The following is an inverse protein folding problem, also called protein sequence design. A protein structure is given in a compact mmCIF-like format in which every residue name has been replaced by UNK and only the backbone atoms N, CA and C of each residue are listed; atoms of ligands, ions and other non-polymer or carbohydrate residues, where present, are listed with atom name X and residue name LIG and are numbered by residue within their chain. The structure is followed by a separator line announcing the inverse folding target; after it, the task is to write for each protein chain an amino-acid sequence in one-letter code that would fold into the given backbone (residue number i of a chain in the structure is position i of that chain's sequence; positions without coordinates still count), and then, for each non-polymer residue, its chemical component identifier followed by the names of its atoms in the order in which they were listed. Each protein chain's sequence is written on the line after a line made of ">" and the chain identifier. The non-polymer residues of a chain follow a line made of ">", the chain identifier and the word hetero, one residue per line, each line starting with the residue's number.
data_IF_747894630041
#
_entry.id   IF_747894630041
#
_cell.length_a   1.000
_cell.length_b   1.000
_cell.length_c   1.000
_cell.angle_alpha   90.00
_cell.angle_beta   90.00
_cell.angle_gamma   90.00
#
_symmetry.space_group_name_H-M   'P 1'
#
loop_
_entity.id
_entity.type
_entity.pdbx_description
1 polymer ?
#
# COMPACT_ATOMS: atom_id res chain seq x y z
N UNK A 1 -22.56 -13.50 -9.77
CA UNK A 1 -23.32 -13.46 -8.40
C UNK A 1 -22.86 -14.59 -7.90
N UNK A 2 -21.93 -14.19 -6.51
CA UNK A 2 -21.64 -15.08 -5.78
C UNK A 2 -22.39 -15.38 -4.66
N UNK A 3 -22.92 -16.60 -4.11
CA UNK A 3 -24.02 -16.71 -3.02
C UNK A 3 -23.15 -16.15 -1.62
N UNK A 4 -24.86 -15.60 -1.18
CA UNK A 4 -24.98 -14.55 -0.19
C UNK A 4 -24.54 -15.69 1.26
N UNK A 5 -22.88 -16.11 1.72
CA UNK A 5 -22.51 -16.54 2.04
C UNK A 5 -23.16 -16.27 3.96
N UNK A 6 -23.80 -17.33 4.92
CA UNK A 6 -24.71 -17.00 5.43
C UNK A 6 -24.12 -16.43 7.04
N UNK A 7 -22.94 -16.03 7.14
CA UNK A 7 -21.99 -15.24 7.67
C UNK A 7 -22.05 -14.00 7.45
N UNK A 8 -22.67 -13.09 5.74
CA UNK A 8 -23.02 -11.68 5.54
C UNK A 8 -24.24 -11.81 6.25
N UNK A 9 -25.75 -12.51 6.17
CA UNK A 9 -27.00 -12.41 6.44
C UNK A 9 -26.59 -12.08 7.97
N UNK A 10 -25.95 -12.37 8.31
CA UNK A 10 -26.26 -13.00 9.92
C UNK A 10 -25.73 -11.44 10.65
N UNK A 11 -24.27 -10.93 10.05
CA UNK A 11 -23.66 -10.18 10.34
C UNK A 11 -24.57 -8.57 10.58
N UNK A 12 -25.37 -8.57 8.59
CA UNK A 12 -26.34 -7.70 8.98
C UNK A 12 -27.90 -7.89 9.65
N UNK A 13 -28.00 -8.99 10.57
CA UNK A 13 -29.54 -9.13 11.27
C UNK A 13 -28.52 -8.12 12.87
N UNK A 14 -26.94 -8.48 12.74
CA UNK A 14 -26.73 -7.78 13.98
C UNK A 14 -26.39 -5.82 13.81
N UNK A 15 -25.86 -5.66 12.73
CA UNK A 15 -26.39 -4.39 12.31
C UNK A 15 -27.84 -3.69 12.04
N UNK A 16 -28.99 -4.16 12.09
CA UNK A 16 -30.29 -4.26 12.24
C UNK A 16 -30.13 -3.28 13.42
N UNK A 17 -29.79 -4.43 14.68
CA UNK A 17 -30.32 -4.67 15.93
C UNK A 17 -29.80 -3.07 16.52
N UNK A 18 -28.54 -3.02 16.24
CA UNK A 18 -27.93 -1.50 16.37
C UNK A 18 -27.88 -0.53 15.61
N UNK A 19 -28.49 -0.32 14.52
CA UNK A 19 -28.97 0.52 13.60
C UNK A 19 -30.20 -0.01 12.99
N UNK A 20 -31.48 0.35 13.62
CA UNK A 20 -32.86 0.33 13.31
C UNK A 20 -33.36 0.36 11.78
N UNK A 21 -32.50 1.24 11.01
CA UNK A 21 -32.78 1.74 9.45
C UNK A 21 -32.49 0.60 8.51
N UNK A 22 -31.81 -0.19 9.12
CA UNK A 22 -31.33 -1.70 7.98
C UNK A 22 -32.58 -3.21 8.69
N UNK A 23 -32.99 -2.81 9.53
CA UNK A 23 -34.41 -3.53 10.21
C UNK A 23 -34.84 -4.69 9.14
N UNK A 24 -34.91 -4.41 8.22
CA UNK A 24 -36.05 -5.59 7.13
C UNK A 24 -35.02 -5.27 5.90
N UNK A 25 -33.94 -4.52 6.02
CA UNK A 25 -33.11 -4.33 4.75
C UNK A 25 -32.60 -5.88 3.90
N UNK A 26 -32.79 -5.96 3.18
CA UNK A 26 -32.68 -7.18 2.40
C UNK A 26 -31.15 -7.19 1.24
N UNK A 27 -30.62 -8.05 1.09
CA UNK A 27 -29.61 -7.82 0.55
C UNK A 27 -29.65 -8.53 -1.08
N UNK A 28 -29.68 -7.36 -1.69
CA UNK A 28 -29.61 -7.30 -3.42
C UNK A 28 -28.49 -7.70 -3.91
N UNK A 29 -27.26 -7.33 -3.52
CA UNK A 29 -25.78 -7.93 -4.46
C UNK A 29 -24.69 -7.60 -3.60
N UNK A 30 -23.80 -8.65 -3.58
CA UNK A 30 -22.49 -8.39 -2.80
C UNK A 30 -21.19 -8.91 -3.65
N UNK A 31 -20.34 -7.69 -3.91
CA UNK A 31 -19.42 -7.92 -4.00
C UNK A 31 -18.88 -7.54 -3.48
N UNK A 32 -17.25 -8.60 -3.66
CA UNK A 32 -15.83 -8.77 -2.89
C UNK A 32 -15.00 -7.95 -3.71
N UNK A 33 -14.31 -6.92 -2.91
CA UNK A 33 -13.69 -5.57 -3.44
C UNK A 33 -12.29 -6.22 -4.05
N UNK A 34 -11.26 -5.53 -4.05
CA UNK A 34 -10.11 -5.95 -4.68
C UNK A 34 -9.10 -5.35 -3.94
N UNK A 35 -8.16 -5.37 -3.54
CA UNK A 35 -7.04 -4.42 -2.80
C UNK A 35 -7.54 -4.48 -1.09
N UNK A 36 -7.19 -5.56 -0.43
CA UNK A 36 -7.45 -5.43 0.91
C UNK A 36 -5.95 -6.63 1.31
N UNK A 37 -4.99 -5.96 1.85
CA UNK A 37 -4.09 -6.98 2.15
C UNK A 37 -4.17 -8.04 3.81
N UNK A 38 -4.65 -7.06 4.14
CA UNK A 38 -5.13 -7.45 5.54
C UNK A 38 -6.64 -7.98 5.92
N UNK A 39 -7.64 -6.79 5.00
CA UNK A 39 -8.82 -7.14 5.42
C UNK A 39 -9.53 -7.56 3.95
N UNK A 40 -10.88 -8.19 4.19
CA UNK A 40 -11.48 -8.59 3.44
C UNK A 40 -12.54 -7.36 3.12
N UNK A 41 -12.43 -6.72 1.90
CA UNK A 41 -13.80 -6.08 1.96
C UNK A 41 -14.96 -6.29 1.12
N UNK A 42 -16.11 -6.10 0.98
CA UNK A 42 -17.19 -6.58 0.62
C UNK A 42 -17.98 -5.19 0.27
N UNK A 43 -18.47 -4.87 -0.62
CA UNK A 43 -19.98 -3.74 -1.07
C UNK A 43 -20.95 -4.66 -0.76
N UNK A 44 -21.95 -4.34 -0.22
CA UNK A 44 -23.07 -4.59 -0.06
C UNK A 44 -24.02 -4.14 -0.66
N UNK A 45 -24.94 -3.99 -1.64
CA UNK A 45 -26.18 -3.10 -1.85
C UNK A 45 -27.13 -3.63 -1.39
N UNK A 46 -28.51 -2.95 -0.39
CA UNK A 46 -28.97 -3.50 0.22
C UNK A 46 -30.51 -2.63 -0.24
N UNK A 47 -31.68 -2.84 -0.18
CA UNK A 47 -33.04 -2.85 -0.14
C UNK A 47 -33.52 -2.33 0.87
N UNK A 48 -33.89 -1.42 0.97
CA UNK A 48 -34.30 -1.04 2.41
C UNK A 48 -35.84 -1.28 2.87
N UNK A 49 -36.56 -0.83 3.83
CA UNK A 49 -37.51 -0.53 3.67
C UNK A 49 -38.80 -0.65 2.85
N UNK A 50 -38.27 1.23 2.94
CA UNK A 50 -38.57 2.03 2.13
C UNK A 50 -38.97 2.05 0.63
N UNK A 51 -38.50 0.79 0.20
CA UNK A 51 -37.78 0.36 -1.01
C UNK A 51 -36.40 1.07 -1.84
N UNK A 52 -35.98 2.11 -1.13
CA UNK A 52 -34.83 2.24 -1.81
C UNK A 52 -33.38 1.86 -1.58
N UNK A 53 -32.25 2.02 -2.13
CA UNK A 53 -31.61 1.44 -2.40
C UNK A 53 -30.12 1.74 -1.28
N UNK A 54 -29.59 1.23 -0.19
CA UNK A 54 -28.28 1.72 0.62
C UNK A 54 -27.16 0.69 -0.13
N UNK A 55 -25.98 1.82 -0.59
CA UNK A 55 -24.76 0.80 -0.33
C UNK A 55 -23.74 1.18 0.46
N UNK A 56 -23.54 -0.04 1.26
CA UNK A 56 -22.57 -0.40 2.24
C UNK A 56 -21.67 -0.69 1.85
N UNK A 57 -20.23 -1.06 2.84
CA UNK A 57 -18.71 -1.73 2.78
C UNK A 57 -18.53 -2.38 3.96
N UNK A 58 -18.77 -3.47 4.02
CA UNK A 58 -18.45 -4.18 5.42
C UNK A 58 -16.73 -4.82 5.06
N UNK A 59 -15.77 -4.40 6.43
CA UNK A 59 -14.64 -4.90 5.76
C UNK A 59 -14.64 -5.91 7.24
N UNK A 60 -14.05 -6.51 7.17
CA UNK A 60 -13.59 -7.84 8.36
C UNK A 60 -12.13 -8.38 8.11
N UNK A 61 -11.66 -8.92 9.15
CA UNK A 61 -10.04 -9.45 9.37
C UNK A 61 -9.99 -10.26 8.39
N UNK A 62 -8.75 -10.61 7.84
CA UNK A 62 -8.33 -11.30 6.87
C UNK A 62 -7.28 -12.68 8.03
N UNK A 63 -7.25 -13.91 8.16
CA UNK A 63 -6.55 -14.24 9.08
C UNK A 63 -5.64 -13.85 10.16
N UNK A 64 -4.52 -13.80 10.24
CA UNK A 64 -3.81 -13.48 11.32
C UNK A 64 -3.28 -11.92 10.85
N UNK A 65 -3.25 -10.92 11.59
CA UNK A 65 -3.45 -9.13 12.03
C UNK A 65 -1.34 -9.28 11.78
N UNK A 66 -1.62 -8.75 10.57
CA UNK A 66 -0.21 -7.61 10.41
C UNK A 66 0.54 -7.33 11.21
N UNK A 67 1.52 -7.35 12.23
CA UNK A 67 2.10 -6.91 13.18
C UNK A 67 2.39 -5.11 12.79
N UNK A 68 1.77 -4.47 14.46
CA UNK A 68 2.27 -2.90 14.45
C UNK A 68 0.59 -2.23 13.56
N UNK A 69 -0.42 -3.42 13.37
CA UNK A 69 -1.64 -2.43 12.90
C UNK A 69 -2.43 -2.27 13.72
N UNK A 70 -3.33 -1.56 14.00
CA UNK A 70 -4.58 -1.41 14.27
C UNK A 70 -5.72 -2.70 14.62
N UNK A 71 -6.09 -2.89 15.54
CA UNK A 71 -7.41 -4.19 15.60
C UNK A 71 -8.32 -3.42 15.04
N UNK A 72 -9.42 -4.03 14.65
CA UNK A 72 -10.62 -3.35 13.78
C UNK A 72 -11.37 -2.83 14.44
N UNK A 73 -11.55 -3.18 16.17
CA UNK A 73 -12.09 -1.89 16.94
C UNK A 73 -11.43 -0.30 16.69
N UNK A 74 -10.09 -0.39 16.74
CA UNK A 74 -9.60 0.52 17.04
C UNK A 74 -9.43 1.74 16.04
N UNK A 75 -9.63 1.18 15.04
CA UNK A 75 -9.45 1.42 13.69
C UNK A 75 -10.38 2.26 13.40
N UNK A 76 -12.22 1.56 13.69
CA UNK A 76 -13.26 2.00 13.89
C UNK A 76 -13.04 2.94 14.25
N UNK A 77 -12.59 3.22 15.75
CA UNK A 77 -13.10 4.04 16.52
C UNK A 77 -12.09 5.27 15.93
N UNK A 78 -10.75 5.22 15.45
CA UNK A 78 -10.25 6.36 14.59
C UNK A 78 -11.11 7.01 13.64
N UNK A 79 -11.21 5.91 12.60
CA UNK A 79 -12.27 6.58 11.46
C UNK A 79 -13.57 7.44 12.04
N UNK A 80 -14.26 6.85 13.08
CA UNK A 80 -15.58 7.85 13.74
C UNK A 80 -14.87 9.05 14.31
N UNK A 81 -13.65 9.08 14.96
CA UNK A 81 -12.63 10.76 15.15
C UNK A 81 -12.62 11.44 13.92
N UNK A 82 -11.92 10.94 12.93
CA UNK A 82 -11.78 11.48 11.97
C UNK A 82 -12.98 11.81 11.48
N UNK A 83 -13.84 11.04 10.80
CA UNK A 83 -15.39 11.91 10.33
C UNK A 83 -16.15 12.84 11.25
N UNK A 84 -16.07 12.99 13.03
CA UNK A 84 -16.28 14.15 13.58
C UNK A 84 -15.68 14.89 13.19
N UNK A 85 -14.42 15.22 12.78
CA UNK A 85 -13.56 16.10 13.03
C UNK A 85 -13.53 16.55 11.53
N UNK A 86 -14.34 16.30 10.64
CA UNK A 86 -14.31 16.44 9.74
C UNK A 86 -13.64 16.47 8.68
N UNK A 87 -12.67 15.52 8.88
CA UNK A 87 -11.36 14.32 8.02
C UNK A 87 -12.32 13.96 6.75
N UNK A 88 -12.52 14.04 5.45
CA UNK A 88 -12.98 12.94 4.31
C UNK A 88 -12.70 11.72 4.20
N UNK A 89 -13.42 10.95 5.39
CA UNK A 89 -13.19 9.55 5.59
C UNK A 89 -14.87 8.95 4.78
N UNK A 90 -15.07 7.62 4.56
CA UNK A 90 -16.20 7.02 4.45
C UNK A 90 -16.77 6.90 5.70
N UNK A 91 -18.24 7.38 5.67
CA UNK A 91 -19.43 7.70 6.73
C UNK A 91 -19.35 6.49 7.75
N UNK A 92 -18.68 6.27 9.12
CA UNK A 92 -19.07 5.39 9.85
C UNK A 92 -20.02 4.83 10.38
N UNK A 93 -20.81 3.50 10.00
CA UNK A 93 -22.03 3.67 10.28
C UNK A 93 -22.27 1.96 11.61
N UNK A 94 -21.68 1.36 12.04
CA UNK A 94 -21.65 0.47 13.11
C UNK A 94 -20.82 -0.41 12.77
N UNK A 95 -20.19 -1.23 13.94
CA UNK A 95 -19.12 -2.12 14.08
C UNK A 95 -20.22 -3.23 15.07
N UNK A 96 -20.20 -4.33 14.79
CA UNK A 96 -20.96 -5.53 14.80
C UNK A 96 -19.78 -6.87 15.02
N UNK A 97 -20.14 -8.02 15.96
CA UNK A 97 -19.45 -8.83 16.29
C UNK A 97 -20.80 -9.87 16.01
N UNK A 98 -20.54 -11.10 15.12
CA UNK A 98 -21.13 -12.09 15.28
C UNK A 98 -20.48 -13.15 14.55
N UNK A 99 -20.60 -14.33 15.52
CA UNK A 99 -20.28 -16.04 15.74
C UNK A 99 -18.37 -15.45 15.52
N UNK A 100 -18.01 -14.76 16.84
CA UNK A 100 -16.51 -14.39 16.83
C UNK A 100 -15.97 -13.46 15.94
N UNK A 101 -16.93 -13.15 14.50
CA UNK A 101 -16.11 -12.59 13.97
C UNK A 101 -16.54 -10.80 13.73
N UNK A 102 -15.14 -9.95 14.15
CA UNK A 102 -15.63 -8.37 13.76
C UNK A 102 -15.87 -7.99 12.81
N UNK A 103 -16.89 -7.29 12.08
CA UNK A 103 -17.21 -6.24 11.20
C UNK A 103 -17.48 -4.99 11.45
N UNK A 104 -17.10 -3.88 10.58
CA UNK A 104 -17.01 -2.47 10.23
C UNK A 104 -17.76 -2.46 9.36
N UNK A 105 -18.55 -1.43 9.38
CA UNK A 105 -19.83 -0.98 7.98
C UNK A 105 -19.72 0.66 8.24
N UNK A 106 -19.44 0.58 6.37
CA UNK A 106 -18.93 2.36 6.18
C UNK A 106 -20.22 2.75 5.42
N UNK A 107 -20.79 3.52 4.69
CA UNK A 107 -21.40 3.77 3.45
C UNK A 107 -20.43 3.71 2.62
N UNK A 108 -21.09 3.54 1.23
CA UNK A 108 -19.94 3.62 0.07
C UNK A 108 -19.66 5.02 -0.25
N UNK A 109 -18.41 5.22 -0.65
CA UNK A 109 -17.82 6.14 -0.72
C UNK A 109 -17.08 6.01 -2.30
N UNK A 110 -18.33 6.63 -3.26
CA UNK A 110 -18.33 6.01 -4.98
C UNK A 110 -16.76 7.16 -5.30
N UNK A 111 -15.44 6.00 -6.05
CA UNK A 111 -14.47 6.44 -6.76
C UNK A 111 -13.89 5.21 -7.08
N UNK A 112 -12.58 5.48 -7.43
CA UNK A 112 -11.29 4.43 -7.58
C UNK A 112 -10.04 5.07 -6.78
N UNK A 113 -9.66 3.86 -6.52
CA UNK A 113 -8.54 3.71 -5.61
C UNK A 113 -7.07 3.34 -6.86
N UNK A 114 -7.74 2.94 -7.98
CA UNK A 114 -6.44 2.47 -8.93
C UNK A 114 -5.48 3.03 -9.41
N UNK A 115 -4.17 3.44 -9.03
CA UNK A 115 -3.15 4.30 -9.07
C UNK A 115 -2.56 4.21 -10.76
N UNK A 116 -3.23 3.18 -11.48
CA UNK A 116 -3.21 3.01 -13.12
C UNK A 116 -3.90 3.83 -13.54
N UNK A 117 -5.29 4.02 -13.37
CA UNK A 117 -6.68 4.12 -14.09
C UNK A 117 -6.21 5.87 -13.54
N UNK A 118 -5.99 6.12 -12.33
CA UNK A 118 -6.10 7.38 -11.93
C UNK A 118 -4.62 8.20 -12.83
N UNK A 119 -3.38 7.53 -12.91
CA UNK A 119 -2.00 8.13 -13.28
C UNK A 119 -2.44 8.22 -14.91
N UNK A 120 -2.76 7.34 -15.74
CA UNK A 120 -3.83 8.29 -16.89
C UNK A 120 -5.21 8.58 -16.79
N UNK A 121 -5.73 8.93 -16.21
CA UNK A 121 -6.87 10.02 -16.09
C UNK A 121 -6.73 11.26 -16.07
N UNK A 122 -5.87 11.60 -15.14
CA UNK A 122 -5.55 12.69 -14.84
C UNK A 122 -4.32 13.04 -15.49
N UNK A 123 -3.11 12.44 -16.19
CA UNK A 123 -2.28 12.42 -17.15
C UNK A 123 -2.92 13.72 -17.81
N UNK A 124 -3.64 13.86 -18.24
CA UNK A 124 -4.61 14.85 -19.49
C UNK A 124 -5.50 15.67 -19.20
N UNK A 125 -5.42 16.14 -17.47
CA UNK A 125 -5.98 17.04 -17.39
C UNK A 125 -4.91 18.48 -17.02
N UNK A 126 -5.50 19.83 -17.23
CA UNK A 126 -5.14 20.76 -17.09
C UNK A 126 -4.34 21.03 -15.67
N UNK A 127 -3.18 22.00 -15.63
CA UNK A 127 -2.43 22.33 -14.37
C UNK A 127 -3.42 22.78 -13.13
N UNK A 128 -4.22 23.51 -13.29
CA UNK A 128 -5.15 23.83 -12.12
C UNK A 128 -5.91 23.20 -11.12
N UNK A 129 -6.79 21.89 -11.93
CA UNK A 129 -6.85 21.32 -11.03
C UNK A 129 -6.33 20.02 -10.60
N UNK A 130 -5.03 19.96 -10.84
CA UNK A 130 -3.66 19.19 -10.37
C UNK A 130 -3.56 19.72 -9.08
N UNK A 131 -3.16 21.03 -9.05
CA UNK A 131 -2.46 22.31 -8.30
C UNK A 131 -4.12 21.97 -7.07
N UNK A 132 -4.80 22.11 -7.24
CA UNK A 132 -6.07 22.31 -6.49
C UNK A 132 -6.35 20.61 -5.48
N UNK A 133 -6.08 19.98 -6.58
CA UNK A 133 -6.22 18.90 -5.57
C UNK A 133 -5.14 18.21 -4.92
N UNK A 134 -3.63 18.62 -5.43
CA UNK A 134 -2.88 18.81 -4.80
C UNK A 134 -2.90 19.75 -3.24
N UNK A 135 -3.30 20.98 -3.20
CA UNK A 135 -3.83 21.24 -2.39
C UNK A 135 -4.81 21.09 -1.62
N UNK A 136 -5.81 20.51 -2.17
CA UNK A 136 -6.93 19.74 -1.21
C UNK A 136 -5.88 18.70 -0.25
N UNK A 137 -5.17 17.54 -0.49
CA UNK A 137 -4.87 16.67 -0.01
C UNK A 137 -3.95 17.07 0.96
N UNK A 138 -3.04 18.16 0.74
CA UNK A 138 -2.45 18.55 1.39
C UNK A 138 -2.92 19.11 2.77
N UNK A 139 -4.06 19.83 2.52
CA UNK A 139 -4.87 20.60 3.68
C UNK A 139 -4.89 19.49 4.52
N UNK A 140 -5.80 18.50 4.23
CA UNK A 140 -6.26 17.04 4.27
C UNK A 140 -5.14 16.72 5.76
N UNK A 141 -3.98 16.38 4.78
CA UNK A 141 -3.00 15.57 5.36
C UNK A 141 -2.79 16.94 7.07
N UNK A 142 -2.27 17.57 6.74
CA UNK A 142 -2.22 18.84 7.99
C UNK A 142 -3.19 19.08 8.77
N UNK A 143 -4.84 18.79 8.95
CA UNK A 143 -5.75 19.08 9.20
C UNK A 143 -5.55 17.45 10.34
N UNK A 144 -5.05 16.12 9.91
CA UNK A 144 -4.60 15.10 10.44
C UNK A 144 -3.47 14.99 11.79
N UNK A 145 -2.66 15.92 11.39
CA UNK A 145 -1.17 16.60 12.03
C UNK A 145 -1.40 17.04 12.96
N UNK A 146 -2.77 17.78 13.04
CA UNK A 146 -2.58 18.84 13.72
C UNK A 146 -2.65 18.66 15.13
N UNK A 147 -2.25 20.20 16.06
CA UNK A 147 -2.63 20.04 17.73
C UNK A 147 -3.77 19.92 17.67
N UNK A 148 -5.03 20.22 17.43
CA UNK A 148 -6.12 19.97 17.49
C UNK A 148 -6.53 18.31 17.69
N UNK A 149 -6.17 17.55 16.50
CA UNK A 149 -6.34 15.97 16.43
C UNK A 149 -5.49 15.19 17.55
N UNK A 150 -4.36 15.80 17.56
CA UNK A 150 -3.14 15.18 18.68
C UNK A 150 -3.47 14.88 20.17
N UNK A 151 -4.28 16.48 20.06
CA UNK A 151 -5.09 16.97 21.55
C UNK A 151 -6.62 15.60 21.50
N UNK A 152 -7.19 15.79 20.79
CA UNK A 152 -8.35 15.00 20.94
C UNK A 152 -8.09 13.34 21.08
N UNK A 153 -7.24 12.87 19.97
CA UNK A 153 -6.91 11.87 20.46
C UNK A 153 -6.10 11.42 21.67
N UNK A 154 -5.12 12.08 21.70
CA UNK A 154 -4.71 11.48 23.52
C UNK A 154 -5.66 11.91 24.67
N UNK A 155 -6.48 12.60 24.59
CA UNK A 155 -7.73 12.66 25.67
C UNK A 155 -8.76 11.66 25.82
N UNK A 156 -9.47 11.84 24.38
CA UNK A 156 -9.94 10.62 24.42
C UNK A 156 -10.15 9.22 23.70
N UNK A 157 -8.74 9.20 23.72
CA UNK A 157 -8.29 7.78 22.83
C UNK A 157 -6.94 7.25 23.47
N UNK A 158 -6.57 7.64 24.17
CA UNK A 158 -4.90 7.01 24.80
C UNK A 158 -5.16 5.96 25.26
N UNK A 159 -6.29 5.04 25.78
CA UNK A 159 -6.04 4.17 25.72
C UNK A 159 -5.58 3.41 24.56
N UNK A 160 -5.97 3.39 23.81
CA UNK A 160 -5.91 2.91 22.41
C UNK A 160 -4.46 3.20 21.54
N UNK A 161 -4.21 4.21 21.42
CA UNK A 161 -2.78 4.97 20.80
C UNK A 161 -1.44 4.91 22.31
N UNK A 162 -1.92 4.89 23.25
CA UNK A 162 -0.79 5.54 24.03
C UNK A 162 -0.56 6.44 24.23
N UNK A 163 0.03 7.40 25.10
CA UNK A 163 0.24 8.62 25.61
C UNK A 163 1.37 8.96 24.18
N UNK A 164 0.53 10.37 24.03
CA UNK A 164 1.27 11.07 23.14
C UNK A 164 2.73 11.05 23.48
N UNK A 165 3.68 10.95 22.63
CA UNK A 165 5.12 10.91 22.69
C UNK A 165 5.88 12.29 22.34
N UNK A 166 6.77 12.54 23.23
CA UNK A 166 7.07 14.62 23.73
C UNK A 166 8.04 14.16 22.14
N UNK A 167 8.47 13.40 21.15
CA UNK A 167 9.47 13.52 20.20
C UNK A 167 8.82 12.80 18.96
N UNK A 168 8.33 12.90 18.04
CA UNK A 168 7.82 12.55 16.71
C UNK A 168 8.62 11.71 16.09
N UNK A 169 10.22 12.10 15.81
CA UNK A 169 11.18 10.87 14.97
C UNK A 169 11.49 9.94 15.84
N UNK A 170 12.13 9.97 17.23
CA UNK A 170 11.77 8.98 17.93
C UNK A 170 10.61 8.08 17.88
N UNK A 171 9.46 8.39 17.76
CA UNK A 171 8.16 7.58 17.67
C UNK A 171 8.55 6.92 16.55
N UNK A 172 8.64 7.36 15.14
CA UNK A 172 8.60 6.72 13.91
C UNK A 172 9.22 5.62 13.76
N UNK A 173 10.74 5.96 14.56
CA UNK A 173 11.93 5.00 14.47
C UNK A 173 11.63 3.73 15.65
N UNK A 174 10.96 3.93 16.83
CA UNK A 174 10.42 2.77 17.38
C UNK A 174 9.26 1.87 16.43
N UNK A 175 8.67 2.55 15.95
CA UNK A 175 7.66 1.63 15.24
C UNK A 175 8.44 0.67 14.16
N UNK A 176 9.38 1.50 13.78
CA UNK A 176 10.18 0.72 12.60
C UNK A 176 10.87 -0.46 13.19
N UNK A 177 11.14 -0.20 14.32
CA UNK A 177 12.36 -0.93 14.78
C UNK A 177 11.41 -2.37 15.24
N UNK A 178 10.59 -2.05 16.38
CA UNK A 178 9.69 -2.69 16.26
C UNK A 178 8.41 -3.38 15.34
N UNK A 179 8.51 -3.21 14.01
CA UNK A 179 8.00 -3.79 12.70
C UNK A 179 9.41 -4.45 12.20
N UNK A 180 10.54 -3.68 12.71
CA UNK A 180 11.47 -4.88 12.02
C UNK A 180 12.01 -5.80 12.86
N UNK A 181 11.72 -5.80 14.31
CA UNK A 181 11.88 -7.00 15.11
C UNK A 181 10.72 -8.37 14.67
N UNK A 182 9.75 -8.38 13.75
CA UNK A 182 8.84 -9.03 13.75
C UNK A 182 9.50 -9.87 12.47
N UNK A 183 10.23 -9.40 11.68
CA UNK A 183 10.78 -9.97 10.43
C UNK A 183 11.82 -11.05 11.01
N UNK A 184 11.27 -12.79 10.57
CA UNK A 184 12.04 -14.01 11.68
C UNK A 184 13.36 -14.07 10.77
N UNK A 185 13.67 -13.61 9.40
CA UNK A 185 14.45 -14.17 8.81
C UNK A 185 15.09 -12.68 7.57
N UNK A 186 15.23 -11.57 8.39
CA UNK A 186 15.57 -10.17 7.80
C UNK A 186 17.27 -10.76 7.11
N UNK A 187 16.74 -10.16 5.97
CA UNK A 187 18.59 -10.09 5.01
C UNK A 187 19.57 -9.23 5.24
N UNK A 188 20.30 -9.48 5.20
CA UNK A 188 21.68 -8.63 5.97
C UNK A 188 21.70 -6.48 5.27
N UNK A 189 21.30 -6.78 3.93
CA UNK A 189 20.85 -5.63 3.35
C UNK A 189 19.82 -4.87 4.24
N UNK A 190 18.90 -5.74 4.59
CA UNK A 190 17.76 -4.84 5.52
C UNK A 190 18.09 -4.16 7.15
N UNK A 191 19.06 -4.97 7.80
CA UNK A 191 19.59 -4.78 8.69
C UNK A 191 20.53 -3.83 8.66
N UNK A 192 21.33 -3.62 7.43
CA UNK A 192 22.39 -2.29 7.20
C UNK A 192 21.44 -1.52 7.34
N UNK A 193 20.35 -1.17 6.42
CA UNK A 193 19.77 -0.25 5.81
C UNK A 193 18.52 0.34 7.26
N UNK A 194 18.04 -0.72 8.06
CA UNK A 194 18.22 -0.06 9.60
C UNK A 194 18.12 0.25 10.36
N UNK A 195 20.08 0.24 10.53
CA UNK A 195 21.21 0.47 11.39
C UNK A 195 20.97 1.89 10.78
N UNK A 196 21.62 2.34 9.46
CA UNK A 196 22.03 3.63 9.10
C UNK A 196 20.94 4.43 9.05
N UNK A 197 19.87 4.14 8.98
CA UNK A 197 18.62 5.13 9.21
C UNK A 197 18.44 5.37 10.25
N UNK A 198 18.79 4.73 11.54
CA UNK A 198 18.44 4.68 13.26
C UNK A 198 19.25 5.95 13.21
N UNK A 199 20.67 5.44 12.62
CA UNK A 199 22.45 6.62 12.54
C UNK A 199 21.73 7.85 12.20
N UNK A 200 20.97 8.00 11.22
CA UNK A 200 20.71 9.38 10.58
C UNK A 200 20.48 10.38 11.61
N UNK A 201 18.64 9.39 11.92
CA UNK A 201 18.05 10.15 13.14
C UNK A 201 18.47 10.46 14.32
N UNK A 202 19.22 9.61 14.77
CA UNK A 202 20.10 10.15 16.24
C UNK A 202 20.50 11.58 15.79
N UNK A 203 20.91 12.10 14.97
CA UNK A 203 22.15 13.55 14.42
C UNK A 203 20.46 14.58 13.96
N UNK A 204 19.43 14.34 14.32
CA UNK A 204 18.23 15.22 14.38
C UNK A 204 18.35 15.91 15.56
N UNK A 205 18.78 17.25 15.42
CA UNK A 205 18.38 17.93 16.93
C UNK A 205 17.28 18.72 16.89
N UNK A 206 16.15 19.20 16.04
CA UNK A 206 15.22 19.49 15.93
C UNK A 206 14.06 18.60 16.18
N UNK A 207 13.68 18.46 17.61
CA UNK A 207 12.81 17.73 18.50
C UNK A 207 11.21 18.38 18.11
N UNK A 208 10.46 18.01 17.46
CA UNK A 208 8.77 18.22 16.87
C UNK A 208 8.11 17.23 17.94
N UNK A 209 6.70 17.42 18.39
CA UNK A 209 6.17 16.32 19.44
C UNK A 209 5.45 15.87 18.43
N UNK A 210 5.02 13.98 18.79
CA UNK A 210 4.46 13.50 17.71
C UNK A 210 3.39 13.67 17.36
N UNK A 211 2.57 13.23 16.06
CA UNK A 211 0.93 13.46 15.91
C UNK A 211 0.61 12.40 15.41
N UNK A 212 -0.82 12.04 15.17
CA UNK A 212 -1.26 11.01 14.45
C UNK A 212 -0.92 11.19 13.29
N UNK A 213 0.05 10.31 13.01
CA UNK A 213 0.20 10.09 11.07
C UNK A 213 -0.59 8.75 10.71
N UNK A 214 -1.14 8.84 9.86
CA UNK A 214 -1.60 7.95 8.57
C UNK A 214 -0.90 6.94 8.67
N UNK A 215 0.13 6.31 8.53
CA UNK A 215 1.15 5.98 8.09
C UNK A 215 1.01 5.19 7.05
N UNK A 216 0.06 5.17 6.21
CA UNK A 216 -0.39 4.66 4.65
C UNK A 216 -0.70 5.51 3.72
N UNK A 217 -0.55 7.22 4.32
CA UNK A 217 -1.77 8.17 3.19
C UNK A 217 -0.53 8.18 1.93
N UNK A 218 -1.19 7.40 0.82
CA UNK A 218 -0.51 7.04 -0.75
C UNK A 218 -2.18 6.64 -1.29
N UNK A 219 -1.19 6.80 -3.36
CA UNK A 219 -2.34 6.41 -3.80
C UNK A 219 -3.46 5.53 -3.68
N UNK A 220 -2.74 4.66 -3.31
CA UNK A 220 -3.77 3.95 -3.54
C UNK A 220 -5.15 3.44 -2.39
N UNK A 221 -5.01 4.43 -1.18
CA UNK A 221 -5.75 4.75 -0.14
C UNK A 221 -6.17 6.25 -0.12
N UNK A 222 -6.06 6.89 -1.78
CA UNK A 222 -7.07 8.06 -1.68
C UNK A 222 -8.12 7.77 -2.44
N UNK A 223 -9.25 8.11 -2.15
CA UNK A 223 -10.60 7.82 -3.10
C UNK A 223 -10.91 9.36 -3.67
N UNK A 224 -10.38 8.50 -5.37
CA UNK A 224 -10.85 10.07 -6.18
C UNK A 224 -11.71 9.78 -7.08
N UNK A 225 -12.64 11.11 -6.97
CA UNK A 225 -13.75 10.89 -8.72
C UNK A 225 -12.84 10.97 -9.94
N UNK A 226 -13.03 10.14 -10.74
CA UNK A 226 -12.67 9.98 -12.34
C UNK A 226 -12.89 11.46 -12.60
N UNK A 227 -12.32 12.75 -13.09
CA UNK A 227 -12.38 13.52 -13.95
C UNK A 227 -13.49 13.47 -15.07
N UNK A 228 -14.68 14.32 -15.29
CA UNK A 228 -15.96 13.91 -16.10
C UNK A 228 -14.89 13.87 -17.86
N UNK A 229 -15.64 13.66 -18.78
CA UNK A 229 -15.38 14.09 -19.97
C UNK A 229 -15.34 15.33 -20.59
N UNK A 230 -16.23 15.75 -19.57
CA UNK A 230 -16.42 17.58 -19.77
C UNK A 230 -15.40 18.60 -19.28
N UNK A 231 -14.56 17.97 -18.38
CA UNK A 231 -13.47 18.63 -17.57
C UNK A 231 -12.03 18.09 -18.12
N UNK A 232 -11.86 16.89 -19.05
CA UNK A 232 -10.85 17.14 -20.02
C UNK A 232 -11.23 17.87 -21.34
N UNK A 233 -10.41 18.51 -21.88
CA UNK A 233 -10.56 19.50 -22.87
C UNK A 233 -11.07 19.08 -24.07
N UNK A 234 -12.26 19.28 -24.58
CA UNK A 234 -12.10 19.11 -25.94
C UNK A 234 -13.75 18.90 -26.34
N UNK A 235 -14.96 18.25 -25.92
CA UNK A 235 -15.74 17.95 -26.23
C UNK A 235 -17.22 19.42 -25.51
N UNK A 236 -17.46 20.05 -26.69
CA UNK A 236 -18.91 20.66 -26.62
C UNK A 236 -19.55 20.39 -25.31
N UNK A 237 -20.32 21.42 -24.96
CA UNK A 237 -20.82 21.00 -23.85
C UNK A 237 -22.31 20.67 -23.93
N UNK A 238 -22.46 19.27 -23.59
CA UNK A 238 -23.93 18.39 -23.91
C UNK A 238 -24.88 19.05 -22.50
N UNK A 239 -24.89 20.35 -23.22
CA UNK A 239 -26.74 21.03 -21.69
C UNK A 239 -27.60 19.58 -21.69
N UNK A 240 -27.37 19.19 -21.28
CA UNK A 240 -28.54 19.26 -19.78
C UNK A 240 -28.24 18.08 -18.45
N UNK A 241 -28.60 18.47 -17.23
CA UNK A 241 -29.01 17.51 -16.09
C UNK A 241 -28.01 17.04 -15.37
N UNK A 242 -28.27 18.65 -14.14
CA UNK A 242 -27.89 17.89 -12.75
C UNK A 242 -26.94 18.46 -11.92
N UNK A 243 -27.23 19.07 -11.16
CA UNK A 243 -26.61 19.62 -9.58
C UNK A 243 -25.49 20.58 -9.64
N UNK A 244 -25.27 21.41 -9.06
CA UNK A 244 -24.40 22.74 -8.76
C UNK A 244 -23.50 22.14 -7.67
N UNK A 245 -22.96 20.91 -7.65
CA UNK A 245 -22.16 20.37 -6.29
C UNK A 245 -20.33 20.49 -7.06
N UNK A 246 -19.56 21.45 -7.04
CA UNK A 246 -18.41 21.04 -7.14
C UNK A 246 -17.43 19.71 -6.32
N UNK A 247 -17.83 18.66 -7.15
CA UNK A 247 -17.74 17.10 -6.73
C UNK A 247 -16.15 17.28 -6.88
N UNK A 248 -15.61 17.71 -5.70
CA UNK A 248 -13.82 17.91 -5.77
C UNK A 248 -13.44 16.34 -6.22
N UNK A 249 -12.75 16.08 -6.50
CA UNK A 249 -11.82 15.24 -7.18
C UNK A 249 -11.49 14.34 -6.01
N UNK A 250 -10.99 14.59 -4.72
CA UNK A 250 -10.62 13.80 -3.39
C UNK A 250 -11.87 13.59 -2.66
N UNK A 251 -11.81 12.54 -2.63
CA UNK A 251 -13.59 12.02 -1.94
C UNK A 251 -13.22 11.72 -0.40
N UNK A 252 -12.51 10.57 0.23
CA UNK A 252 -11.93 10.35 1.01
C UNK A 252 -10.50 9.37 1.22
N UNK A 253 -9.91 9.90 2.41
CA UNK A 253 -8.78 9.22 3.31
C UNK A 253 -9.77 7.42 3.82
N UNK A 254 -8.69 6.46 3.01
CA UNK A 254 -8.99 5.34 3.35
C UNK A 254 -7.85 4.61 4.35
N UNK A 255 -7.98 2.93 4.88
CA UNK A 255 -7.36 2.34 5.21
C UNK A 255 -6.34 2.75 6.56
N UNK A 256 -6.97 3.30 7.87
CA UNK A 256 -6.36 3.45 8.52
C UNK A 256 -5.90 2.36 9.84
N UNK A 257 -4.87 1.27 9.22
CA UNK A 257 -5.26 0.27 10.26
C UNK A 257 -3.48 0.45 10.49
N UNK A 258 -2.81 1.53 10.05
CA UNK A 258 -1.03 1.87 10.29
C UNK A 258 -1.22 2.56 11.16
N UNK A 259 -2.08 3.38 11.43
CA UNK A 259 -2.34 4.94 11.77
C UNK A 259 -1.53 4.93 13.77
N UNK A 260 -0.83 5.91 13.59
CA UNK A 260 0.08 5.86 15.24
C UNK A 260 0.99 7.05 14.98
N UNK A 261 1.55 7.37 16.43
CA UNK A 261 1.70 8.43 16.61
C UNK A 261 2.91 8.38 15.99
N UNK A 262 3.90 9.56 15.56
CA UNK A 262 4.88 9.65 14.64
C UNK A 262 5.64 11.03 14.16
N UNK A 263 6.05 11.07 13.34
CA UNK A 263 6.90 12.50 13.11
C UNK A 263 5.67 12.92 11.98
N UNK A 264 5.57 13.88 11.53
CA UNK A 264 4.50 14.58 10.67
C UNK A 264 5.02 14.24 9.43
N UNK A 265 6.79 14.41 9.20
CA UNK A 265 7.47 13.81 7.96
C UNK A 265 6.83 12.79 7.27
N UNK A 266 6.92 11.65 8.19
CA UNK A 266 6.73 10.52 7.81
C UNK A 266 5.64 10.18 6.80
N UNK A 267 4.27 10.96 6.55
CA UNK A 267 3.64 10.87 5.61
C UNK A 267 3.44 11.68 4.88
N UNK A 268 4.19 12.82 4.68
CA UNK A 268 5.14 13.85 3.61
C UNK A 268 5.83 12.73 2.99
N UNK A 269 6.44 12.12 3.46
CA UNK A 269 7.77 11.09 3.01
C UNK A 269 7.31 9.85 2.50
N UNK A 270 6.54 9.47 2.89
CA UNK A 270 5.89 8.33 2.62
C UNK A 270 5.03 8.80 1.39
N UNK A 271 4.10 9.82 0.78
CA UNK A 271 3.61 10.17 -0.28
C UNK A 271 4.17 10.68 -0.99
N UNK A 272 5.40 10.78 -1.09
CA UNK A 272 6.34 11.69 -2.14
C UNK A 272 7.90 10.48 -2.10
N UNK A 273 7.72 8.88 -1.54
CA UNK A 273 8.79 8.24 -1.93
C UNK A 273 8.34 7.86 -3.71
N UNK A 274 9.28 7.36 -4.33
CA UNK A 274 9.52 6.85 -5.44
C UNK A 274 8.48 5.55 -5.39
N UNK A 275 8.50 5.16 -4.16
CA UNK A 275 7.72 3.73 -4.18
C UNK A 275 6.35 3.36 -4.42
N UNK A 276 6.14 4.87 -4.19
CA UNK A 276 4.54 4.60 -3.94
C UNK A 276 4.12 5.92 -5.20
N UNK A 277 4.89 6.04 -5.99
CA UNK A 277 4.90 6.93 -7.40
C UNK A 277 4.26 6.66 -8.84
N UNK A 278 4.17 4.96 -8.46
CA UNK A 278 3.88 4.09 -9.18
C UNK A 278 4.07 4.07 -11.25
N UNK A 279 5.30 4.57 -11.34
CA UNK A 279 6.27 5.37 -12.44
C UNK A 279 5.98 6.60 -12.68
N UNK A 280 5.04 7.25 -11.98
CA UNK A 280 4.87 8.71 -12.29
C UNK A 280 6.05 9.70 -12.04
N UNK A 281 6.06 10.77 -12.69
CA UNK A 281 7.09 11.78 -13.20
C UNK A 281 6.93 12.68 -11.53
N UNK A 282 5.34 12.91 -10.79
CA UNK A 282 5.60 14.35 -10.23
C UNK A 282 5.87 13.91 -9.12
N UNK A 283 6.41 14.74 -8.10
CA UNK A 283 7.04 14.37 -6.74
C UNK A 283 5.70 13.63 -5.73
N UNK A 284 4.45 14.19 -5.91
CA UNK A 284 3.38 13.74 -4.67
C UNK A 284 2.84 12.98 -5.57
N UNK A 285 2.71 11.36 -4.97
CA UNK A 285 1.72 10.48 -5.65
C UNK A 285 2.41 9.98 -7.21
N UNK A 286 3.01 10.21 -7.29
CA UNK A 286 3.50 10.09 -9.36
C UNK A 286 2.93 11.02 -9.69
N UNK A 287 1.93 11.93 -9.75
CA UNK A 287 0.62 12.60 -10.61
C UNK A 287 0.94 14.62 -10.21
N UNK A 288 1.11 14.68 -8.83
CA UNK A 288 0.80 15.61 -8.59
C UNK A 288 1.55 17.02 -8.07
N UNK A 289 1.83 18.10 -8.09
CA UNK A 289 3.15 18.82 -7.94
C UNK A 289 3.21 18.91 -6.50
N UNK A 290 4.26 19.19 -5.47
CA UNK A 290 4.90 19.48 -4.33
C UNK A 290 4.11 20.51 -3.90
N UNK A 291 4.65 22.16 -4.55
CA UNK A 291 4.25 23.03 -3.71
C UNK A 291 3.06 23.72 -3.36
N UNK A 292 2.03 23.26 -4.48
CA UNK A 292 0.38 23.28 -3.75
C UNK A 292 0.02 22.05 -2.50
N UNK A 293 0.28 20.97 -2.97
CA UNK A 293 0.52 20.53 -1.33
C UNK A 293 0.78 21.15 -0.15
N UNK A 294 1.85 21.61 0.07
CA UNK A 294 2.79 22.46 1.25
C UNK A 294 1.96 23.45 1.11
N UNK A 295 1.64 24.05 0.66
CA UNK A 295 0.67 25.36 1.05
C UNK A 295 -0.20 24.80 1.49
N UNK A 296 -1.44 24.03 0.93
CA UNK A 296 -2.69 22.80 1.73
C UNK A 296 -2.37 23.05 3.06
N UNK A 297 -1.29 21.99 3.07
CA UNK A 297 -0.69 21.36 4.45
C UNK A 297 -0.46 22.58 5.35
N UNK A 298 0.25 23.66 4.95
CA UNK A 298 0.60 24.82 6.23
C UNK A 298 -0.73 25.28 6.63
N UNK A 299 -1.70 25.39 5.86
CA UNK A 299 -3.22 26.10 6.17
C UNK A 299 -3.72 25.34 7.13
N UNK A 300 -3.63 24.06 7.50
CA UNK A 300 -4.26 23.23 8.16
C UNK A 300 -2.83 22.73 9.36
N UNK A 301 -1.84 22.79 9.30
CA UNK A 301 -0.82 22.64 10.58
C UNK A 301 0.55 24.20 10.97
N UNK A 302 -0.31 25.05 11.17
CA UNK A 302 0.45 26.22 11.42
C UNK A 302 1.85 26.61 12.20
N UNK A 303 2.19 24.94 12.91
CA UNK A 303 3.04 24.75 13.50
C UNK A 303 4.70 24.26 12.16
N UNK A 304 3.93 24.04 11.28
CA UNK A 304 4.70 23.66 10.18
C UNK A 304 6.11 24.57 9.98
N UNK A 305 7.13 24.14 9.68
CA UNK A 305 8.77 24.93 9.48
C UNK A 305 9.06 24.55 8.04
N UNK A 306 9.52 25.34 7.44
CA UNK A 306 9.80 25.24 5.91
C UNK A 306 11.22 24.28 5.78
N UNK A 307 12.19 24.32 7.02
CA UNK A 307 13.19 24.02 7.21
C UNK A 307 13.20 22.58 7.39
N UNK A 308 11.72 22.24 7.75
CA UNK A 308 11.69 20.13 7.50
C UNK A 308 11.81 19.83 6.63
N UNK A 309 11.48 20.58 4.86
CA UNK A 309 11.44 20.31 3.76
C UNK A 309 13.18 19.41 3.24
N UNK A 310 14.22 20.25 4.05
CA UNK A 310 15.13 20.03 3.91
C UNK A 310 15.98 18.37 4.74
N UNK A 311 15.27 17.66 4.84
CA UNK A 311 14.77 16.39 5.71
C UNK A 311 13.83 15.68 4.95
N UNK A 312 13.19 15.90 3.77
CA UNK A 312 12.42 15.28 2.87
C UNK A 312 12.92 13.72 2.40
N UNK A 313 13.68 13.99 1.44
CA UNK A 313 14.94 12.98 1.49
C UNK A 313 15.61 11.67 2.51
N UNK A 314 15.43 12.17 3.72
CA UNK A 314 15.52 11.33 4.87
C UNK A 314 14.36 10.44 5.07
N UNK A 315 13.01 10.97 5.04
CA UNK A 315 11.98 10.74 5.56
C UNK A 315 11.03 9.67 3.66
N UNK A 316 11.71 9.84 2.48
CA UNK A 316 11.74 9.22 1.59
C UNK A 316 12.41 7.65 1.49
N UNK A 317 13.44 7.96 2.10
CA UNK A 317 14.19 6.57 2.38
C UNK A 317 13.67 5.92 3.92
N UNK A 318 13.33 6.30 4.73
CA UNK A 318 12.33 5.58 6.12
C UNK A 318 11.03 4.64 5.48
N UNK A 319 10.51 5.69 4.23
CA UNK A 319 9.15 5.50 3.62
C UNK A 319 10.00 3.72 2.89
N UNK A 320 10.86 3.77 1.89
CA UNK A 320 11.46 2.79 1.61
C UNK A 320 11.99 1.70 2.37
N UNK A 321 12.39 2.09 3.08
CA UNK A 321 12.76 0.81 4.25
C UNK A 321 11.66 0.38 4.93
N UNK A 322 10.64 0.72 5.41
CA UNK A 322 9.25 0.53 6.42
C UNK A 322 8.73 -0.32 5.29
N UNK A 323 8.39 0.13 3.89
CA UNK A 323 7.68 -0.77 3.00
C UNK A 323 8.82 -2.01 3.12
N UNK A 324 10.03 -1.74 2.93
CA UNK A 324 10.43 -3.35 2.66
C UNK A 324 10.82 -3.95 3.43
N UNK A 325 10.33 -3.62 5.01
CA UNK A 325 10.01 -4.49 6.58
C UNK A 325 8.41 -4.65 6.27
N UNK A 326 7.88 -4.13 5.55
CA UNK A 326 6.17 -4.97 5.82
C UNK A 326 5.77 -5.66 4.43
N UNK A 327 6.99 -5.53 3.34
CA UNK A 327 6.70 -6.76 2.48
C UNK A 327 7.71 -7.76 3.00
N UNK A 328 8.79 -7.90 3.53
CA UNK A 328 9.25 -9.14 4.44
C UNK A 328 8.40 -9.79 5.27
N UNK A 329 7.85 -9.13 5.98
CA UNK A 329 6.98 -9.40 7.07
C UNK A 329 5.08 -9.95 5.92
N UNK A 330 5.48 -9.52 4.77
CA UNK A 330 3.79 -10.25 4.51
C UNK A 330 4.40 -11.74 3.78
N UNK A 331 5.60 -11.30 3.26
CA UNK A 331 6.20 -12.63 2.53
C UNK A 331 6.02 -13.54 3.31
N UNK A 332 6.11 -14.10 5.02
CA UNK A 332 6.92 -14.85 5.87
C UNK A 332 5.37 -15.15 6.47
N UNK A 333 4.42 -13.84 6.12
CA UNK A 333 3.33 -14.40 6.64
C UNK A 333 2.32 -15.47 5.67
N UNK A 334 3.11 -15.09 4.40
CA UNK A 334 1.98 -15.98 3.38
C UNK A 334 2.87 -17.43 2.98
N UNK A 335 3.59 -17.72 3.81
CA UNK A 335 4.08 -19.01 4.22
C UNK A 335 4.03 -19.63 5.78
N UNK A 336 3.35 -18.70 6.65
CA UNK A 336 3.29 -19.73 7.65
C UNK A 336 1.93 -19.86 7.59
N UNK A 337 0.99 -19.29 6.98
CA UNK A 337 -0.53 -19.20 6.63
C UNK A 337 -0.91 -20.59 5.60
N UNK A 338 -1.78 -21.06 6.11
CA UNK A 338 -2.70 -22.23 4.91
C UNK A 338 -3.15 -21.36 4.37
N UNK A 339 -3.65 -20.22 4.41
CA UNK A 339 -5.12 -19.55 3.31
C UNK A 339 -3.49 -18.54 2.93
N UNK A 340 -3.30 -19.07 1.33
CA UNK A 340 -2.09 -18.55 0.34
C UNK A 340 -2.79 -17.42 -0.19
N UNK A 341 -2.01 -16.47 -0.41
CA UNK A 341 -2.18 -15.27 -1.79
C UNK A 341 -0.50 -15.41 -2.27
N UNK A 342 -0.45 -15.68 -3.29
CA UNK A 342 0.82 -16.04 -4.16
C UNK A 342 1.32 -14.18 -4.27
N UNK A 343 0.30 -13.40 -4.17
CA UNK A 343 0.92 -12.08 -4.16
C UNK A 343 1.56 -11.49 -2.65
N UNK A 344 1.09 -12.16 -1.82
CA UNK A 344 1.78 -11.81 -1.08
C UNK A 344 3.37 -12.39 -0.65
N UNK A 345 3.58 -13.79 -1.50
CA UNK A 345 4.73 -14.11 -1.57
C UNK A 345 5.81 -13.60 -2.69
N UNK A 346 5.32 -13.08 -3.52
CA UNK A 346 5.68 -12.19 -4.12
C UNK A 346 6.43 -10.43 -3.87
N UNK A 347 5.28 -10.35 -3.05
CA UNK A 347 5.65 -8.88 -2.27
C UNK A 347 6.74 -9.50 -1.53
N UNK A 348 6.86 -10.44 -0.85
CA UNK A 348 8.16 -10.69 -0.11
C UNK A 348 9.62 -10.38 -0.94
N UNK A 349 9.40 -11.30 -1.82
CA UNK A 349 10.35 -11.17 -3.12
C UNK A 349 10.52 -9.55 -3.59
N UNK A 350 9.83 -8.68 -3.03
CA UNK A 350 10.33 -7.12 -3.66
C UNK A 350 11.40 -6.79 -2.89
N UNK A 351 11.48 -7.53 -1.58
CA UNK A 351 12.27 -6.50 -0.49
C UNK A 351 13.46 -5.72 -1.44
N UNK A 352 14.65 -6.93 -1.67
CA UNK A 352 15.41 -5.78 -1.84
C UNK A 352 15.36 -4.78 -3.17
N UNK A 353 14.45 -4.94 -3.99
CA UNK A 353 14.11 -3.38 -4.86
C UNK A 353 13.45 -2.68 -4.27
N UNK A 354 12.77 -2.52 -3.27
CA UNK A 354 11.98 -1.91 -2.43
C UNK A 354 13.34 -1.01 -1.84
N UNK A 355 14.15 -1.75 -1.02
CA UNK A 355 15.49 -1.09 -0.06
C UNK A 355 16.51 -0.49 -0.67
N UNK A 356 16.53 -0.92 -1.88
CA UNK A 356 17.90 -0.79 -2.85
C UNK A 356 18.06 1.00 -2.92
N UNK A 357 17.26 1.71 -3.23
CA UNK A 357 17.71 2.92 -2.85
C UNK A 357 18.56 3.80 -1.16
N UNK A 358 17.86 2.98 -0.42
CA UNK A 358 18.35 3.52 0.91
C UNK A 358 19.55 2.91 0.99
N UNK A 359 20.02 1.17 1.12
CA UNK A 359 21.45 0.79 0.86
C UNK A 359 22.06 1.41 0.02
N UNK A 360 22.02 1.78 -1.01
CA UNK A 360 23.14 2.50 -2.22
C UNK A 360 22.98 3.98 -1.36
N UNK A 361 22.09 4.64 -1.03
CA UNK A 361 22.26 6.29 -0.49
C UNK A 361 23.78 5.78 0.75
N UNK A 362 23.61 4.60 1.45
CA UNK A 362 24.35 4.91 2.47
C UNK A 362 25.75 4.02 2.03
N UNK A 363 25.85 3.54 1.16
CA UNK A 363 27.08 3.02 0.40
C UNK A 363 27.92 3.79 -0.20
N UNK A 364 27.24 4.89 -0.32
CA UNK A 364 27.88 6.41 -1.50
C UNK A 364 27.63 6.25 -2.75
N UNK A 365 27.23 5.21 -3.37
CA UNK A 365 26.38 5.18 -4.33
C UNK A 365 25.39 5.82 -4.86
N UNK A 366 25.52 7.02 -5.58
CA UNK A 366 24.63 8.23 -5.76
C UNK A 366 23.92 7.17 -6.62
N UNK A 367 22.50 7.20 -6.71
CA UNK A 367 21.93 6.15 -7.55
C UNK A 367 21.10 7.21 -8.97
N UNK A 368 22.03 6.83 -9.79
CA UNK A 368 22.12 7.44 -10.71
C UNK A 368 21.04 6.17 -11.14
N UNK A 369 19.69 5.79 -12.07
CA UNK A 369 18.66 5.21 -12.48
C UNK A 369 20.35 3.82 -13.00
N UNK A 370 20.53 3.21 -12.18
CA UNK A 370 21.40 2.20 -12.70
C UNK A 370 20.91 1.13 -13.97
N UNK A 371 21.73 0.87 -15.11
CA UNK A 371 21.30 -0.20 -16.19
C UNK A 371 21.55 -0.99 -15.53
N UNK A 372 20.21 -2.10 -14.85
CA UNK A 372 20.01 -3.00 -14.52
C UNK A 372 21.39 -4.31 -14.69
N UNK A 373 22.66 -4.56 -14.68
CA UNK A 373 23.08 -6.22 -15.15
C UNK A 373 22.21 -6.79 -15.78
N UNK A 374 22.60 -6.89 -16.97
CA UNK A 374 21.88 -8.19 -17.35
C UNK A 374 22.42 -9.40 -16.92
N UNK A 375 22.34 -9.98 -16.31
CA UNK A 375 22.79 -11.73 -15.77
C UNK A 375 22.34 -12.16 -17.51
N UNK A 376 23.46 -13.08 -17.89
CA UNK A 376 23.49 -13.54 -18.98
C UNK A 376 23.26 -14.87 -18.61
N UNK A 377 22.06 -15.71 -18.99
CA UNK A 377 21.87 -17.10 -17.96
C UNK A 377 23.28 -18.32 -18.89
N UNK A 378 23.91 -18.37 -17.82
CA UNK A 378 25.00 -19.00 -17.44
C UNK A 378 24.20 -20.75 -18.16
N UNK A 379 24.34 -20.87 -19.00
CA UNK A 379 24.22 -22.49 -19.67
C UNK A 379 24.77 -23.20 -19.17
N UNK A 380 24.24 -24.06 -17.85
CA UNK A 380 24.68 -25.47 -16.93
C UNK A 380 25.03 -26.22 -18.10
N UNK A 381 26.00 -25.82 -18.49
CA UNK A 381 26.55 -27.40 -18.65
C UNK A 381 26.70 -28.36 -18.00
N UNK A 382 25.94 -29.73 -17.48
CA UNK A 382 25.85 -30.26 -16.70
C UNK A 382 26.74 -31.31 -17.16
N UNK A 383 28.00 -31.80 -16.87
CA UNK A 383 28.55 -33.30 -17.24
C UNK A 383 28.44 -34.00 -16.34
N UNK A 384 26.99 -34.72 -16.93
CA UNK A 384 27.14 -36.17 -17.25
C UNK A 384 25.19 -36.06 -17.42
N UNK A 385 25.06 -37.04 -18.54
CA UNK A 385 24.02 -37.18 -19.18
C UNK A 385 23.71 -38.52 -18.63
N UNK A 386 22.51 -39.15 -18.16
CA UNK A 386 21.42 -39.96 -18.13
C UNK A 386 20.63 -39.95 -19.26
N UNK A 387 20.51 -40.59 -19.35
CA UNK A 387 19.34 -41.13 -20.74
C UNK A 387 18.65 -40.12 -21.05
N UNK A 388 18.62 -39.43 -22.44
CA UNK A 388 17.88 -38.47 -22.98
C UNK A 388 16.47 -39.10 -23.42
N UNK A 389 15.38 -39.06 -22.34
CA UNK A 389 14.09 -39.09 -23.19
C UNK A 389 13.62 -38.07 -24.18
N UNK A 390 14.15 -38.46 -25.82
CA UNK A 390 14.03 -37.18 -26.59
C UNK A 390 12.27 -36.84 -27.02
N UNK A 391 11.73 -36.70 -26.10
CA UNK A 391 10.17 -36.62 -26.99
C UNK A 391 9.68 -35.71 -25.80
N UNK A 392 9.73 -35.07 -24.62
CA UNK A 392 9.14 -34.88 -23.34
C UNK A 392 10.31 -33.53 -23.71
N UNK A 393 9.35 -32.04 -23.32
CA UNK A 393 9.89 -31.05 -23.41
C UNK A 393 10.45 -30.92 -22.10
N UNK A 394 11.38 -30.03 -22.01
CA UNK A 394 12.21 -29.86 -20.84
C UNK A 394 11.60 -28.58 -19.57
N UNK A 395 11.99 -29.28 -18.53
CA UNK A 395 11.24 -28.47 -17.54
C UNK A 395 11.12 -27.19 -17.53
N UNK A 396 12.18 -26.10 -18.23
CA UNK A 396 12.66 -24.68 -18.09
C UNK A 396 11.60 -24.33 -19.50
N UNK A 397 11.46 -24.98 -20.40
CA UNK A 397 11.31 -24.71 -21.66
C UNK A 397 9.75 -24.70 -21.94
N UNK A 398 8.76 -25.47 -20.90
CA UNK A 398 7.65 -25.34 -20.44
C UNK A 398 7.05 -24.46 -19.25
N UNK A 399 7.42 -24.18 -18.62
CA UNK A 399 7.74 -22.64 -17.99
C UNK A 399 7.55 -21.34 -18.32
N UNK A 400 8.12 -21.34 -19.29
CA UNK A 400 8.73 -20.33 -20.29
C UNK A 400 7.54 -20.00 -21.09
N UNK A 401 7.59 -21.33 -22.20
CA UNK A 401 5.91 -21.43 -22.84
C UNK A 401 4.74 -21.02 -21.64
N UNK A 402 4.77 -21.22 -20.73
CA UNK A 402 3.53 -20.74 -19.93
C UNK A 402 3.52 -19.80 -19.46
N UNK A 403 4.47 -19.03 -18.95
CA UNK A 403 4.85 -17.29 -18.90
C UNK A 403 4.74 -16.39 -20.14
N UNK A 404 5.14 -17.32 -21.13
CA UNK A 404 4.87 -16.62 -22.70
C UNK A 404 3.31 -16.38 -22.84
N UNK A 405 2.84 -17.67 -23.05
CA UNK A 405 0.66 -17.65 -23.14
C UNK A 405 0.41 -16.92 -22.21
N UNK A 406 0.57 -16.97 -21.01
CA UNK A 406 -0.11 -15.82 -19.67
C UNK A 406 -0.09 -14.39 -19.98
N UNK A 407 1.28 -13.69 -19.75
CA UNK A 407 1.67 -12.42 -20.40
C UNK A 407 1.84 -12.09 -21.09
N UNK A 408 1.84 -12.97 -22.44
CA UNK A 408 1.80 -12.15 -24.14
C UNK A 408 0.72 -12.47 -24.50
N UNK A 409 0.06 -13.18 -24.43
CA UNK A 409 -1.35 -14.06 -25.03
C UNK A 409 -2.54 -13.04 -23.81
N UNK A 410 -2.64 -14.33 -22.98
CA UNK A 410 -4.05 -14.25 -22.31
C UNK A 410 -3.69 -12.65 -21.63
N UNK A 411 -3.33 -12.25 -21.25
CA UNK A 411 -3.04 -11.14 -20.35
C UNK A 411 -3.04 -9.93 -21.20
N UNK A 412 -3.17 -9.85 -22.67
CA UNK A 412 -3.21 -8.88 -23.62
C UNK A 412 -4.52 -8.98 -24.43
N UNK A 413 -5.51 -9.75 -23.86
CA UNK A 413 -6.79 -10.14 -24.41
C UNK A 413 -7.84 -9.27 -23.90
N UNK A 414 -8.51 -8.50 -24.71
CA UNK A 414 -9.92 -7.87 -23.83
C UNK A 414 -10.77 -8.36 -23.34
N UNK A 415 -10.96 -9.89 -23.49
CA UNK A 415 -11.60 -10.91 -22.55
C UNK A 415 -11.17 -11.11 -21.18
N UNK A 416 -9.90 -10.69 -20.77
CA UNK A 416 -9.59 -11.01 -19.34
C UNK A 416 -9.26 -9.01 -18.94
N UNK A 417 -10.32 -9.12 -18.06
CA UNK A 417 -9.92 -7.57 -17.24
C UNK A 417 -10.13 -7.89 -16.22
N UNK A 418 -10.03 -6.78 -15.21
CA UNK A 418 -10.06 -6.61 -13.60
C UNK A 418 -9.37 -7.44 -13.07
N UNK A 419 -10.13 -8.09 -12.26
CA UNK A 419 -9.44 -9.05 -11.07
C UNK A 419 -8.32 -10.14 -11.85
N UNK A 420 -9.14 -10.68 -12.87
CA UNK A 420 -8.44 -11.95 -13.74
C UNK A 420 -7.59 -11.44 -14.09
N UNK A 421 -7.92 -10.42 -15.20
CA UNK A 421 -6.21 -10.08 -15.46
C UNK A 421 -5.23 -10.03 -14.23
N UNK A 422 -5.53 -9.01 -13.31
CA UNK A 422 -4.41 -9.12 -12.37
C UNK A 422 -4.22 -10.60 -11.75
N UNK A 423 -5.31 -11.88 -11.66
CA UNK A 423 -4.51 -13.09 -11.26
C UNK A 423 -3.97 -13.92 -12.32
N UNK A 424 -3.93 -13.48 -13.85
CA UNK A 424 -3.28 -13.96 -14.41
C UNK A 424 -1.45 -13.06 -14.42
N UNK A 425 -1.37 -12.33 -13.89
CA UNK A 425 -0.24 -11.00 -14.46
C UNK A 425 0.74 -11.65 -13.06
N UNK A 426 0.12 -12.36 -11.93
CA UNK A 426 0.66 -12.56 -10.48
C UNK A 426 1.27 -14.18 -10.94
N UNK A 427 0.19 -14.95 -11.75
CA UNK A 427 0.83 -16.11 -11.81
C UNK A 427 1.90 -15.81 -12.71
N UNK A 428 2.00 -15.27 -13.52
CA UNK A 428 3.18 -14.70 -14.75
C UNK A 428 4.15 -14.31 -14.22
N UNK A 429 4.60 -13.69 -13.00
CA UNK A 429 5.09 -13.12 -12.47
C UNK A 429 5.84 -14.38 -11.35
N UNK A 430 5.00 -15.16 -10.87
CA UNK A 430 5.46 -16.23 -10.16
C UNK A 430 6.17 -17.04 -10.75
N UNK A 431 5.62 -17.59 -11.98
CA UNK A 431 6.63 -18.35 -12.81
C UNK A 431 8.39 -18.03 -13.53
N UNK A 432 7.86 -16.65 -13.73
CA UNK A 432 9.65 -16.02 -14.01
C UNK A 432 10.23 -16.33 -13.01
N UNK A 433 9.74 -15.80 -11.58
CA UNK A 433 10.52 -15.83 -10.19
C UNK A 433 11.48 -17.27 -9.93
N UNK A 434 10.37 -18.49 -10.62
CA UNK A 434 10.59 -19.98 -10.22
C UNK A 434 11.66 -20.10 -10.98
N UNK A 435 11.52 -20.05 -12.60
CA UNK A 435 13.13 -19.74 -13.29
C UNK A 435 14.03 -18.99 -12.88
N UNK A 436 13.65 -17.95 -12.29
CA UNK A 436 15.22 -17.31 -11.77
C UNK A 436 15.91 -17.92 -10.71
N UNK A 437 15.18 -18.97 -10.04
CA UNK A 437 15.69 -19.53 -8.57
C UNK A 437 16.21 -20.52 -9.01
N UNK A 438 16.28 -21.38 -10.52
CA UNK A 438 16.47 -22.09 -11.07
C UNK A 438 17.56 -21.71 -11.52
N UNK A 439 17.88 -20.65 -12.27
CA UNK A 439 18.49 -20.30 -13.40
C UNK A 439 20.16 -19.61 -12.56
N UNK A 440 19.62 -19.08 -11.33
CA UNK A 440 20.69 -18.28 -10.56
C UNK A 440 21.63 -19.23 -9.29
N UNK A 441 22.77 -19.24 -9.14
CA UNK A 441 23.65 -19.61 -8.49
C UNK A 441 23.12 -19.58 -7.11
N UNK A 442 22.11 -20.32 -6.62
CA UNK A 442 22.07 -19.53 -5.40
C UNK A 442 22.86 -20.21 -4.03
N UNK A 443 22.97 -21.51 -4.22
CA UNK A 443 23.86 -22.17 -3.28
C UNK A 443 25.41 -21.54 -3.21
N UNK A 444 26.22 -21.18 -4.23
CA UNK A 444 27.46 -21.19 -4.16
C UNK A 444 27.37 -18.86 -3.52
N UNK A 445 26.68 -18.38 -3.93
CA UNK A 445 26.37 -16.94 -3.52
C UNK A 445 26.10 -17.17 -2.07
N UNK A 446 25.31 -18.29 -1.81
CA UNK A 446 24.46 -18.98 0.08
C UNK A 446 26.50 -18.88 0.85
N UNK A 447 27.28 -19.41 -0.02
CA UNK A 447 28.19 -20.06 0.63
C UNK A 447 29.32 -18.54 0.95
N UNK A 448 29.33 -17.60 -0.08
CA UNK A 448 29.82 -16.48 -0.17
C UNK A 448 29.60 -15.55 0.64
N UNK A 449 28.21 -15.75 0.95
CA UNK A 449 27.54 -14.67 1.61
C UNK A 449 28.38 -15.37 3.21
N UNK A 450 27.94 -16.66 3.46
CA UNK A 450 28.58 -16.97 4.69
C UNK A 450 30.21 -16.78 5.41
N UNK A 451 30.85 -16.85 4.07
CA UNK A 451 32.21 -16.19 4.05
C UNK A 451 32.96 -15.25 4.30
N UNK A 452 32.26 -14.44 3.78
CA UNK A 452 32.44 -12.55 3.28
C UNK A 452 32.08 -11.77 4.48
N UNK A 453 33.17 -10.42 4.49
CA UNK A 453 32.88 -9.40 5.71
C UNK A 453 31.55 -9.05 5.54
N UNK A 454 31.04 -8.34 6.39
CA UNK A 454 29.76 -7.84 6.53
C UNK A 454 29.26 -7.01 5.34
N UNK A 455 29.98 -6.06 5.44
CA UNK A 455 29.91 -5.10 3.77
C UNK A 455 29.80 -5.89 2.59
N UNK A 456 30.51 -6.59 2.29
CA UNK A 456 30.60 -7.74 1.22
C UNK A 456 29.67 -8.55 0.86
N UNK A 457 28.79 -9.19 2.48
CA UNK A 457 27.52 -9.63 2.34
C UNK A 457 26.35 -8.88 2.12
N UNK A 458 26.08 -7.34 2.70
CA UNK A 458 25.46 -6.85 2.40
C UNK A 458 25.52 -6.85 1.00
N UNK A 459 26.12 -6.64 -0.17
CA UNK A 459 26.50 -6.08 -1.23
C UNK A 459 26.29 -7.41 -1.96
N UNK A 460 26.87 -8.64 -1.86
CA UNK A 460 26.54 -9.58 -2.69
C UNK A 460 25.06 -10.53 -2.67
N UNK A 461 24.31 -10.05 -1.40
CA UNK A 461 22.98 -10.65 -0.90
C UNK A 461 21.83 -9.50 -1.65
N UNK A 462 22.08 -8.41 -1.38
CA UNK A 462 21.15 -7.58 -2.69
C UNK A 462 21.28 -7.87 -3.69
N UNK A 463 22.41 -7.59 -4.36
CA UNK A 463 22.87 -7.91 -5.41
C UNK A 463 22.14 -9.49 -6.44
N UNK A 464 22.13 -10.53 -5.55
CA UNK A 464 21.50 -11.93 -6.11
C UNK A 464 19.84 -11.73 -6.04
N UNK A 465 19.63 -10.80 -5.10
CA UNK A 465 18.13 -10.82 -4.87
C UNK A 465 17.67 -9.82 -5.57
N UNK A 466 18.11 -8.64 -5.93
CA UNK A 466 17.95 -8.49 -6.72
C UNK A 466 18.15 -8.46 -8.54
N UNK A 467 18.62 -9.52 -8.73
CA UNK A 467 18.91 -10.06 -10.11
C UNK A 467 17.84 -11.16 -9.94
N UNK A 468 17.33 -12.38 -9.15
CA UNK A 468 16.22 -12.50 -8.81
C UNK A 468 14.86 -12.21 -9.27
N UNK A 469 14.77 -10.48 -8.95
CA UNK A 469 13.53 -9.95 -8.72
C UNK A 469 13.70 -9.46 -10.31
N UNK A 470 14.44 -9.48 -10.73
CA UNK A 470 14.60 -8.65 -12.68
C UNK A 470 14.87 -9.29 -13.36
N UNK A 471 14.92 -10.74 -13.40
CA UNK A 471 15.08 -12.22 -14.44
C UNK A 471 14.39 -11.80 -15.62
N UNK A 472 14.90 -11.71 -16.74
CA UNK A 472 14.15 -12.11 -17.75
C UNK A 472 13.88 -13.75 -18.50
N UNK A 473 12.99 -14.43 -18.75
CA UNK A 473 13.07 -15.79 -19.13
C UNK A 473 13.93 -15.48 -20.54
#
# INVERSE_FOLDING_TARGET
>A
MTEVDGSITFLLSQLADVRPSFRNASIVKVQQLSGGAINRNDRLQLQLDDGSLSDLVMRRGRGSPVPGTLRREQEFQLVQLMFRAGVPVPEPVAMVEADQTLASFFHWCEGTTDPRLILKSFGSLPEQPLEDLSGQLGKVLGAIHSEKMASCLNNEHAPLFGERPFNGISASIQTLQEGFNQVQSPPSYLKFALERICEEASRFTTKRPAVLCHNDFRLGNLMLSLPSVSEVKGAAPIANQISSSSHGLFKAVLDWEFANWGDPMSDLGWLTAPCWCFGGSHPVAGFLPLEPLLMGYRSSMPSFDETWITELSFWQRFAHLRWAIIASQQGERALSTKDETLELMITGLMTASIVQPVVEHYLGRAIEPLPMPRYRSVSHNSPDKPRTFSHLPDFNTLLREAWRLLRQEVAQSDQVTGRLKYQVLVIANALRLAMASQALPSEEVRQKISEGEELSRVELELAHDLALWSFQP
#
